data_IF_191801059335
#
_entry.id   IF_191801059335
#
_cell.length_a   1.000
_cell.length_b   1.000
_cell.length_c   1.000
_cell.angle_alpha   90.00
_cell.angle_beta   90.00
_cell.angle_gamma   90.00
#
_symmetry.space_group_name_H-M   'P 1'
#
loop_
_entity.id
_entity.type
_entity.pdbx_description
1 polymer ?
#
# COMPACT_ATOMS: atom_id res chain seq x y z
N UNK A 1 28.06 -9.43 20.26
CA UNK A 1 28.45 -8.11 19.36
C UNK A 1 26.82 -8.00 18.72
N UNK A 2 26.44 -6.70 19.92
CA UNK A 2 25.47 -6.04 18.61
C UNK A 2 25.15 -5.60 17.52
N UNK A 3 24.32 -6.01 16.75
CA UNK A 3 23.98 -5.46 15.71
C UNK A 3 23.70 -4.21 15.13
N UNK A 4 24.54 -3.39 14.70
CA UNK A 4 24.45 -1.77 14.06
C UNK A 4 23.00 -1.28 13.46
N UNK A 5 22.57 -2.31 13.36
CA UNK A 5 20.43 -2.54 13.01
C UNK A 5 20.44 -2.13 14.14
N UNK A 6 20.55 -3.05 14.97
CA UNK A 6 19.72 -3.10 16.38
C UNK A 6 20.08 -1.89 17.09
N UNK A 7 20.98 -0.99 16.80
CA UNK A 7 21.17 0.18 17.71
C UNK A 7 20.70 1.47 17.10
N UNK A 8 20.99 1.23 15.66
CA UNK A 8 20.02 2.46 15.00
C UNK A 8 18.21 2.31 15.65
N UNK A 9 17.84 1.17 15.24
CA UNK A 9 16.74 1.21 15.42
C UNK A 9 15.95 1.05 16.88
N UNK A 10 17.11 0.95 17.87
CA UNK A 10 16.49 1.40 19.26
C UNK A 10 16.40 2.83 19.85
N UNK A 11 18.03 3.63 19.27
CA UNK A 11 18.33 4.79 19.16
C UNK A 11 16.88 5.57 18.49
N UNK A 12 16.46 5.46 17.26
CA UNK A 12 15.09 5.95 16.39
C UNK A 12 13.87 5.55 17.75
N UNK A 13 13.48 4.37 18.04
CA UNK A 13 12.92 4.57 19.21
C UNK A 13 12.25 4.91 20.53
N UNK A 14 13.38 5.14 20.73
CA UNK A 14 13.95 5.90 21.97
C UNK A 14 13.41 7.70 22.31
N UNK A 15 13.92 8.32 21.12
CA UNK A 15 13.87 9.45 20.56
C UNK A 15 12.55 10.24 19.94
N UNK A 16 12.04 9.42 19.31
CA UNK A 16 11.06 9.56 18.41
C UNK A 16 9.70 9.32 18.64
N UNK A 17 9.11 8.66 19.82
CA UNK A 17 7.92 7.80 20.07
C UNK A 17 6.98 7.62 18.91
N UNK A 18 7.38 6.88 18.15
CA UNK A 18 6.76 6.38 17.43
C UNK A 18 5.28 5.64 17.40
N UNK A 19 4.00 6.36 17.85
CA UNK A 19 3.19 5.64 18.46
C UNK A 19 2.13 5.00 17.27
N UNK A 20 2.52 5.41 16.22
CA UNK A 20 1.48 4.81 14.27
C UNK A 20 2.13 4.73 13.46
N UNK A 21 1.95 4.65 12.49
CA UNK A 21 2.57 3.90 11.28
C UNK A 21 3.03 5.46 10.51
N UNK A 22 1.97 6.54 10.50
CA UNK A 22 1.81 7.58 10.18
C UNK A 22 2.92 8.19 10.84
N UNK A 23 4.01 8.35 11.96
CA UNK A 23 5.01 9.09 12.68
C UNK A 23 6.12 8.14 12.29
N UNK A 24 6.25 6.39 11.61
CA UNK A 24 7.49 5.85 11.40
C UNK A 24 7.72 7.23 9.82
N UNK A 25 6.81 7.46 9.24
CA UNK A 25 7.40 8.34 7.84
C UNK A 25 8.05 9.38 7.98
N UNK A 26 6.92 10.03 8.95
CA UNK A 26 7.52 11.54 8.97
C UNK A 26 8.83 11.50 9.78
N UNK A 27 9.32 10.66 10.82
CA UNK A 27 10.69 10.42 11.51
C UNK A 27 11.47 9.83 11.03
N UNK A 28 11.64 8.92 9.83
CA UNK A 28 12.36 8.59 9.01
C UNK A 28 12.65 9.46 7.76
N UNK A 29 11.69 10.28 7.29
CA UNK A 29 11.66 11.40 6.69
C UNK A 29 12.88 12.52 7.16
N UNK A 30 13.14 12.81 8.23
CA UNK A 30 13.25 13.74 9.11
C UNK A 30 14.44 13.42 9.10
N UNK A 31 15.13 12.30 9.96
CA UNK A 31 16.41 11.83 10.05
C UNK A 31 17.16 11.23 8.27
N UNK A 32 16.53 11.46 7.43
CA UNK A 32 17.05 11.33 5.95
C UNK A 32 17.41 12.92 6.02
N UNK A 33 16.21 13.72 6.03
CA UNK A 33 17.15 15.02 6.15
C UNK A 33 18.16 15.50 6.73
N UNK A 34 18.02 15.51 8.01
CA UNK A 34 19.10 15.33 9.08
C UNK A 34 20.59 15.15 8.42
N UNK A 35 20.10 14.04 7.92
CA UNK A 35 21.82 13.46 7.53
C UNK A 35 22.27 13.82 5.98
N UNK A 36 21.29 14.35 5.29
CA UNK A 36 21.32 15.10 3.76
C UNK A 36 22.01 16.70 4.08
N UNK A 37 21.83 17.14 5.39
CA UNK A 37 22.57 18.73 5.85
C UNK A 37 23.31 18.67 6.35
N UNK A 38 24.12 17.62 6.49
CA UNK A 38 25.26 16.96 7.03
C UNK A 38 26.46 17.03 5.34
N UNK A 39 25.95 16.41 4.63
CA UNK A 39 26.40 16.64 3.47
C UNK A 39 26.45 17.89 2.51
N UNK A 40 27.86 18.54 2.67
CA UNK A 40 28.47 19.05 1.77
C UNK A 40 27.98 19.01 0.00
N UNK A 41 27.15 20.54 0.02
CA UNK A 41 26.93 20.50 -1.75
C UNK A 41 27.78 19.95 -2.48
N UNK A 42 28.68 19.98 -2.35
CA UNK A 42 30.01 18.84 -3.82
C UNK A 42 29.93 17.40 -3.48
N UNK A 43 29.32 16.88 -2.48
CA UNK A 43 29.65 15.36 -2.32
C UNK A 43 28.34 14.83 -2.59
N UNK A 44 28.90 13.84 -3.31
CA UNK A 44 27.76 12.48 -3.68
C UNK A 44 26.82 12.22 -2.27
N UNK A 45 25.66 11.80 -2.67
CA UNK A 45 24.80 11.86 -1.24
C UNK A 45 25.49 9.83 -1.31
N UNK A 46 25.83 10.00 0.20
CA UNK A 46 26.60 8.84 0.02
C UNK A 46 24.80 7.61 0.11
N UNK A 47 26.00 6.39 -0.60
CA UNK A 47 25.18 5.56 -1.02
C UNK A 47 23.88 4.91 -0.31
N UNK A 48 24.10 5.04 0.83
CA UNK A 48 23.28 4.77 2.01
C UNK A 48 21.54 5.75 1.79
N UNK A 49 22.26 7.20 1.62
CA UNK A 49 20.96 8.33 1.72
C UNK A 49 20.11 8.12 0.21
N UNK A 50 20.75 7.48 -1.29
CA UNK A 50 19.91 7.35 -2.56
C UNK A 50 19.50 5.90 -1.80
N UNK A 51 19.89 4.66 -1.54
CA UNK A 51 19.11 3.90 -1.43
C UNK A 51 17.89 4.11 -0.13
N UNK A 52 17.84 4.67 0.85
CA UNK A 52 17.02 4.93 1.46
C UNK A 52 15.74 5.89 0.98
N UNK A 53 16.50 7.19 0.12
CA UNK A 53 15.44 8.03 -0.78
C UNK A 53 14.38 6.64 -1.79
N UNK A 54 14.86 5.94 -2.34
CA UNK A 54 14.37 4.78 -2.92
C UNK A 54 13.39 4.27 -2.06
N UNK A 55 14.18 3.85 -1.16
CA UNK A 55 12.54 2.66 -0.62
C UNK A 55 11.76 3.72 0.76
N UNK A 56 11.71 4.74 0.74
CA UNK A 56 10.87 6.08 1.06
C UNK A 56 9.84 6.03 -0.21
N UNK A 57 10.39 6.42 -0.79
CA UNK A 57 9.59 6.27 -2.26
C UNK A 57 8.73 5.18 -2.19
N UNK A 58 9.35 4.56 -2.91
CA UNK A 58 8.75 2.39 -2.53
C UNK A 58 7.49 2.20 -1.59
N UNK A 59 7.32 2.65 -0.21
CA UNK A 59 6.87 2.64 0.60
C UNK A 59 5.60 3.65 0.20
N UNK A 60 5.58 5.19 0.11
CA UNK A 60 4.65 6.21 -0.02
C UNK A 60 3.88 5.55 -1.12
N UNK A 61 4.58 4.84 -2.15
CA UNK A 61 3.73 4.38 -3.46
C UNK A 61 2.40 3.17 -2.72
N UNK A 62 3.40 2.53 -2.13
CA UNK A 62 2.35 1.39 -1.33
C UNK A 62 1.55 1.83 -0.26
N UNK A 63 1.65 2.73 0.45
CA UNK A 63 0.58 3.34 1.72
C UNK A 63 -0.35 4.12 0.63
N UNK A 64 -0.14 4.84 -0.65
CA UNK A 64 -1.13 5.52 -1.35
C UNK A 64 -1.90 4.69 -2.13
N UNK A 65 -1.35 2.91 -2.41
CA UNK A 65 -2.10 2.39 -2.98
C UNK A 65 -2.94 1.72 -2.09
N UNK A 66 -2.51 1.41 -0.57
CA UNK A 66 -3.89 1.20 0.52
C UNK A 66 -4.62 1.78 0.76
N UNK A 67 -4.30 3.13 1.11
CA UNK A 67 -5.55 3.94 0.97
C UNK A 67 -6.27 3.66 0.40
N UNK A 68 -6.08 3.84 -1.21
CA UNK A 68 -7.08 3.97 -2.33
C UNK A 68 -7.49 2.36 -2.20
N UNK A 69 -7.36 1.62 -1.62
CA UNK A 69 -8.22 0.34 -1.16
C UNK A 69 -9.31 0.40 -0.16
N UNK A 70 -9.19 0.72 0.83
CA UNK A 70 -9.51 1.33 2.04
C UNK A 70 -10.79 2.00 1.09
N UNK A 71 -10.43 3.23 1.01
CA UNK A 71 -11.33 4.19 0.51
C UNK A 71 -12.58 3.40 -0.20
N UNK A 72 -12.04 2.27 -1.36
CA UNK A 72 -12.93 1.96 -2.34
C UNK A 72 -14.22 0.83 -1.57
N UNK A 73 -13.45 0.50 -0.15
CA UNK A 73 -14.46 -0.83 0.56
C UNK A 73 -15.23 -0.16 1.32
N UNK A 74 -14.59 1.13 1.90
CA UNK A 74 -15.37 1.84 2.78
C UNK A 74 -16.39 2.14 1.85
N UNK A 75 -16.90 3.15 0.52
CA UNK A 75 -17.95 3.54 -0.45
C UNK A 75 -18.31 2.94 -0.74
N UNK A 76 -18.01 1.48 -1.05
CA UNK A 76 -18.88 -0.11 -1.56
C UNK A 76 -18.66 -1.43 -0.65
N UNK A 77 -19.65 -1.06 0.84
CA UNK A 77 -19.54 -2.28 1.85
C UNK A 77 -19.69 -3.25 1.18
N UNK A 78 -21.02 -3.28 -0.05
CA UNK A 78 -21.46 -4.93 -0.89
C UNK A 78 -19.89 -5.03 -1.55
N UNK A 79 -18.53 -4.57 -1.46
CA UNK A 79 -17.50 -4.98 -2.56
C UNK A 79 -16.64 -6.02 -1.61
N UNK A 80 -16.26 -7.39 -2.49
CA UNK A 80 -15.46 -8.22 -1.58
C UNK A 80 -14.11 -8.45 -2.46
N UNK A 81 -13.04 -8.46 -2.53
CA UNK A 81 -11.55 -8.98 -3.00
C UNK A 81 -11.41 -9.95 -2.96
N UNK A 82 -10.92 -10.63 -3.44
CA UNK A 82 -10.66 -12.32 -3.52
C UNK A 82 -9.46 -12.31 -4.73
N UNK A 83 -8.51 -13.15 -4.38
CA UNK A 83 -7.52 -13.98 -4.88
C UNK A 83 -7.97 -15.53 -5.24
N UNK A 84 -8.05 -15.67 -7.00
CA UNK A 84 -8.73 -16.61 -7.67
C UNK A 84 -7.87 -17.28 -8.01
N UNK A 85 -6.89 -18.56 -7.97
CA UNK A 85 -6.53 -19.56 -8.98
C UNK A 85 -7.16 -20.02 -9.53
N UNK A 86 -6.79 -19.40 -11.36
CA UNK A 86 -7.63 -20.16 -12.03
C UNK A 86 -7.17 -21.14 -12.55
N UNK A 87 -7.73 -22.66 -12.39
CA UNK A 87 -7.09 -23.96 -12.96
C UNK A 87 -7.33 -23.95 -13.83
N UNK A 88 -7.18 -22.59 -14.86
CA UNK A 88 -7.27 -23.59 -16.43
C UNK A 88 -5.87 -22.18 -16.60
N UNK A 89 -5.34 -21.03 -16.08
CA UNK A 89 -4.63 -20.06 -16.63
C UNK A 89 -3.48 -20.36 -15.19
N UNK A 90 -2.28 -20.64 -15.66
CA UNK A 90 -0.88 -20.57 -14.30
C UNK A 90 -1.13 -19.31 -13.82
N UNK A 91 -1.30 -18.63 -13.16
CA UNK A 91 -1.30 -17.33 -12.44
C UNK A 91 -2.30 -17.24 -11.37
N UNK A 92 -2.20 -16.70 -10.44
CA UNK A 92 -3.06 -16.09 -9.21
C UNK A 92 -3.55 -14.68 -9.72
N UNK A 93 -5.24 -14.95 -9.79
CA UNK A 93 -5.59 -13.37 -10.28
C UNK A 93 -6.29 -12.79 -9.44
N UNK A 94 -6.83 -11.82 -9.35
CA UNK A 94 -7.31 -10.84 -8.53
C UNK A 94 -8.84 -10.41 -8.86
N UNK A 95 -9.68 -10.62 -8.16
CA UNK A 95 -10.88 -10.43 -8.53
C UNK A 95 -11.79 -9.92 -7.58
N UNK A 96 -12.73 -8.46 -8.08
CA UNK A 96 -13.89 -7.98 -6.90
C UNK A 96 -15.33 -8.38 -7.81
N UNK A 97 -15.88 -8.76 -6.29
CA UNK A 97 -17.09 -9.25 -6.36
C UNK A 97 -18.56 -8.33 -5.63
N UNK A 98 -18.81 -7.82 -6.29
CA UNK A 98 -20.55 -7.13 -5.66
C UNK A 98 -21.39 -8.49 -4.71
N UNK A 99 -21.66 -8.26 -3.72
CA UNK A 99 -22.01 -9.11 -3.29
C UNK A 99 -23.35 -8.63 -2.68
N UNK A 100 -24.57 -9.35 -3.28
CA UNK A 100 -26.25 -8.83 -2.74
C UNK A 100 -26.63 -9.79 -2.12
N UNK A 101 -27.75 -9.53 -1.39
CA UNK A 101 -28.70 -10.09 -0.67
C UNK A 101 -28.17 -10.57 0.99
N UNK A 102 -29.28 -11.23 1.43
CA UNK A 102 -29.11 -11.54 2.72
C UNK A 102 -28.19 -12.65 3.43
N UNK A 103 -27.69 -12.50 4.53
CA UNK A 103 -27.38 -13.37 5.65
C UNK A 103 -27.26 -14.73 4.83
N UNK A 104 -28.13 -15.17 4.43
CA UNK A 104 -28.45 -16.19 4.04
C UNK A 104 -28.24 -16.74 2.27
N UNK A 105 -28.43 -16.05 1.30
CA UNK A 105 -28.52 -15.81 0.14
C UNK A 105 -27.73 -15.24 -0.73
N UNK A 106 -26.54 -15.26 -0.40
CA UNK A 106 -25.32 -13.78 -0.77
C UNK A 106 -25.33 -14.55 -2.69
N UNK A 107 -25.64 -13.29 -3.35
CA UNK A 107 -25.18 -13.62 -4.97
C UNK A 107 -23.86 -12.80 -5.02
N UNK A 108 -22.81 -13.58 -5.18
CA UNK A 108 -21.69 -13.16 -5.97
C UNK A 108 -21.47 -12.47 -7.46
N UNK A 109 -21.52 -11.59 -7.76
CA UNK A 109 -21.44 -10.83 -9.30
C UNK A 109 -20.41 -10.60 -9.31
N UNK A 110 -19.19 -10.83 -10.08
CA UNK A 110 -18.55 -10.63 -10.92
C UNK A 110 -18.16 -8.84 -11.30
N UNK A 111 -17.69 -8.18 -10.60
CA UNK A 111 -17.59 -6.65 -11.44
C UNK A 111 -15.88 -6.11 -12.11
N UNK A 112 -14.74 -6.92 -11.68
CA UNK A 112 -13.59 -6.50 -11.43
C UNK A 112 -12.82 -7.56 -11.57
N UNK A 113 -11.49 -7.73 -12.53
CA UNK A 113 -10.78 -8.82 -12.71
C UNK A 113 -9.19 -8.23 -13.12
N UNK A 114 -8.32 -8.58 -12.34
CA UNK A 114 -7.24 -8.30 -13.22
C UNK A 114 -5.69 -9.18 -12.33
N UNK A 115 -4.72 -9.34 -12.92
CA UNK A 115 -3.39 -9.75 -12.19
C UNK A 115 -3.06 -9.52 -11.01
N UNK A 116 -3.88 -7.69 -10.98
CA UNK A 116 -3.04 -7.17 -9.48
C UNK A 116 -4.56 -6.71 -8.83
N UNK A 117 -4.38 -6.82 -7.39
CA UNK A 117 -5.19 -6.21 -6.64
C UNK A 117 -5.70 -4.65 -7.19
N UNK A 118 -4.71 -3.82 -7.20
CA UNK A 118 -5.46 -2.42 -7.89
C UNK A 118 -6.01 -2.73 -9.32
N UNK A 119 -5.27 -3.55 -9.88
CA UNK A 119 -6.27 -3.44 -11.71
C UNK A 119 -7.96 -3.99 -11.29
N UNK A 120 -7.65 -4.92 -10.64
CA UNK A 120 -9.38 -5.46 -9.95
C UNK A 120 -10.05 -4.67 -9.65
N UNK A 121 -9.30 -4.07 -8.58
CA UNK A 121 -10.72 -2.21 -7.91
C UNK A 121 -10.70 -1.38 -9.13
N UNK A 122 -9.98 -1.39 -9.92
CA UNK A 122 -9.86 -0.13 -11.26
C UNK A 122 -11.05 -0.35 -12.05
N UNK A 123 -10.86 -1.35 -12.76
CA UNK A 123 -11.84 -2.39 -13.81
C UNK A 123 -13.24 -2.43 -12.65
N UNK A 124 -13.39 -3.00 -11.31
CA UNK A 124 -14.82 -2.56 -10.43
C UNK A 124 -14.88 -1.21 -10.67
N UNK A 125 -14.26 -0.22 -10.32
CA UNK A 125 -14.48 1.15 -10.24
C UNK A 125 -15.14 1.86 -11.67
N UNK A 126 -14.93 1.45 -13.05
CA UNK A 126 -15.27 1.61 -14.00
C UNK A 126 -16.77 0.78 -14.00
N UNK A 127 -16.66 -0.11 -13.91
CA UNK A 127 -18.04 -1.37 -13.72
C UNK A 127 -19.11 -0.66 -13.07
N UNK A 128 -19.14 -0.06 -11.86
CA UNK A 128 -19.93 0.79 -11.05
C UNK A 128 -20.28 2.45 -11.20
N UNK A 129 -19.61 2.80 -12.13
CA UNK A 129 -19.36 4.12 -12.49
C UNK A 129 -20.08 4.40 -14.19
N UNK A 130 -20.34 3.03 -14.43
CA UNK A 130 -21.22 2.55 -15.80
C UNK A 130 -22.43 2.40 -15.58
N UNK A 131 -23.00 1.89 -14.23
CA UNK A 131 -23.54 1.24 -13.95
C UNK A 131 -24.77 2.84 -13.21
N UNK A 132 -24.19 3.67 -12.95
CA UNK A 132 -24.63 5.12 -12.55
C UNK A 132 -25.40 6.02 -13.52
N UNK A 133 -25.05 6.05 -14.80
CA UNK A 133 -25.14 6.10 -16.38
C UNK A 133 -26.37 5.86 -16.93
N UNK A 134 -27.08 5.04 -16.52
CA UNK A 134 -28.28 4.68 -16.69
C UNK A 134 -29.28 4.74 -16.20
#
# INVERSE_FOLDING_TARGET
>A
MTDLRSKIVDALRDRYDIRSPGDVAETVMRVVEQFAISVDPGSSAPPVVIALSARIAELEAALAKAERYMEFFEQNPGCELSSQEDDRDEGMEWVVHAVTDSRNDREWKLIGKAQTPTGAIDNAVTFLNKGKAE
#
